data_IF_291460572926
#
_entry.id   IF_291460572926
#
_cell.length_a   1.000
_cell.length_b   1.000
_cell.length_c   1.000
_cell.angle_alpha   90.00
_cell.angle_beta   90.00
_cell.angle_gamma   90.00
#
_symmetry.space_group_name_H-M   'P 1'
#
loop_
_entity.id
_entity.type
_entity.pdbx_description
1 polymer ?
#
# COMPACT_ATOMS: atom_id res chain seq x y z
N UNK A 1 -21.37 6.97 3.71
CA UNK A 1 -20.59 5.58 4.43
C UNK A 1 -20.41 4.32 3.09
N UNK A 2 -19.49 4.58 2.90
CA UNK A 2 -19.30 3.15 1.97
C UNK A 2 -17.98 1.77 2.82
N UNK A 3 -17.83 1.16 1.74
CA UNK A 3 -17.10 0.36 2.03
C UNK A 3 -16.04 -0.09 1.12
N UNK A 4 -14.56 -0.41 1.45
CA UNK A 4 -13.84 -0.91 0.40
C UNK A 4 -13.12 -2.50 0.81
N UNK A 5 -12.66 -2.89 0.02
CA UNK A 5 -12.73 -4.45 0.15
C UNK A 5 -11.41 -4.60 -0.33
N UNK A 6 -10.78 -5.45 0.82
CA UNK A 6 -9.42 -5.86 0.39
C UNK A 6 -9.22 -7.31 -0.18
N UNK A 7 -9.14 -7.58 -1.07
CA UNK A 7 -8.60 -9.11 -1.92
C UNK A 7 -7.15 -8.99 -2.74
N UNK A 8 -6.75 -9.25 -2.74
CA UNK A 8 -5.25 -9.56 -2.62
C UNK A 8 -4.87 -10.88 -3.03
N UNK A 9 -4.56 -11.48 -4.21
CA UNK A 9 -4.52 -12.49 -4.32
C UNK A 9 -3.08 -13.27 -4.40
N UNK A 10 -2.62 -14.33 -4.16
CA UNK A 10 -1.47 -15.05 -4.33
C UNK A 10 -0.61 -14.47 -5.37
N UNK A 11 0.70 -14.14 -4.86
CA UNK A 11 1.27 -14.27 -6.26
C UNK A 11 2.76 -13.73 -5.59
N UNK A 12 4.23 -13.73 -6.49
CA UNK A 12 5.39 -13.22 -5.94
C UNK A 12 5.65 -12.00 -5.17
N UNK A 13 4.33 -11.54 -5.59
CA UNK A 13 4.79 -10.24 -4.63
C UNK A 13 4.45 -10.46 -3.01
N UNK A 14 3.07 -10.91 -2.89
CA UNK A 14 2.25 -11.23 -1.48
C UNK A 14 2.09 -12.36 -1.45
N UNK A 15 2.43 -13.58 -0.78
CA UNK A 15 2.21 -14.94 -0.62
C UNK A 15 0.87 -14.81 0.66
N UNK A 16 0.20 -13.53 0.79
CA UNK A 16 -0.71 -13.88 1.98
C UNK A 16 -2.07 -13.22 1.14
N UNK A 17 -3.27 -14.09 1.61
CA UNK A 17 -4.28 -13.82 0.62
C UNK A 17 -5.73 -13.32 1.85
N UNK A 18 -5.63 -11.94 1.81
CA UNK A 18 -6.53 -11.90 2.89
C UNK A 18 -8.04 -10.91 2.48
N UNK A 19 -9.00 -11.71 2.32
CA UNK A 19 -10.53 -11.15 2.35
C UNK A 19 -11.14 -10.35 3.73
N UNK A 20 -10.53 -8.81 3.73
CA UNK A 20 -10.81 -7.58 4.47
C UNK A 20 -11.64 -6.56 4.18
N UNK A 21 -13.05 -6.63 4.94
CA UNK A 21 -13.49 -5.28 4.45
C UNK A 21 -13.26 -4.66 5.87
N UNK A 22 -13.28 -3.15 5.04
CA UNK A 22 -13.42 -1.87 5.83
C UNK A 22 -14.37 -0.77 5.79
N UNK A 23 -15.04 -0.59 6.61
CA UNK A 23 -15.89 1.29 6.60
C UNK A 23 -14.72 2.13 6.37
N UNK A 24 -15.43 2.67 5.32
CA UNK A 24 -15.04 3.67 4.63
C UNK A 24 -15.61 5.36 5.44
N UNK A 25 -14.39 6.23 5.79
CA UNK A 25 -14.79 7.41 6.61
C UNK A 25 -14.72 8.60 5.39
N UNK A 26 -13.66 8.75 5.00
CA UNK A 26 -13.23 9.72 3.75
C UNK A 26 -13.35 8.89 2.01
N UNK A 27 -13.31 9.79 0.97
CA UNK A 27 -13.34 9.83 -0.26
C UNK A 27 -11.99 9.04 -0.33
N UNK A 28 -11.74 7.95 -1.65
CA UNK A 28 -10.25 7.42 -1.69
C UNK A 28 -9.99 8.43 -2.91
N UNK A 29 -8.63 8.21 -2.33
CA UNK A 29 -7.49 8.91 -2.49
C UNK A 29 -6.60 8.21 -3.74
N UNK A 30 -6.26 8.23 -4.94
CA UNK A 30 -5.66 7.31 -5.78
C UNK A 30 -3.79 8.27 -6.00
N UNK A 31 -2.98 7.67 -5.78
CA UNK A 31 -1.77 8.11 -5.83
C UNK A 31 -0.73 7.24 -6.53
N UNK A 32 -0.07 7.09 -7.40
CA UNK A 32 1.11 6.62 -8.15
C UNK A 32 2.21 6.36 -7.10
N UNK A 33 2.55 6.89 -6.07
CA UNK A 33 3.77 6.48 -5.18
C UNK A 33 3.46 7.16 -3.78
N UNK A 34 3.83 6.41 -2.79
CA UNK A 34 3.63 7.27 -1.51
C UNK A 34 4.92 7.15 -0.73
N UNK A 35 5.64 8.13 -0.82
CA UNK A 35 6.82 8.27 0.63
C UNK A 35 5.86 7.90 1.97
N UNK A 36 6.82 7.15 3.11
CA UNK A 36 6.17 6.80 4.17
C UNK A 36 7.39 6.76 5.28
N UNK A 37 7.50 7.65 6.42
CA UNK A 37 8.86 7.76 7.28
C UNK A 37 9.06 6.76 7.73
N UNK A 38 8.27 5.58 7.91
CA UNK A 38 9.08 4.08 8.47
C UNK A 38 7.86 3.30 8.38
N UNK A 39 8.25 2.16 8.06
CA UNK A 39 6.99 1.08 8.58
C UNK A 39 7.61 -0.14 9.49
N UNK A 40 6.79 -0.28 10.01
CA UNK A 40 6.77 -1.17 11.60
C UNK A 40 7.93 -2.56 11.14
N UNK A 41 9.07 -2.55 12.28
CA UNK A 41 10.40 -3.38 11.95
C UNK A 41 11.16 -2.83 10.97
N UNK A 42 11.05 -1.84 10.33
CA UNK A 42 11.78 -1.51 9.04
C UNK A 42 12.69 -0.35 9.85
N UNK A 43 13.94 0.21 9.52
CA UNK A 43 14.58 1.28 9.83
C UNK A 43 14.26 2.04 8.23
N UNK A 44 14.53 3.54 8.76
CA UNK A 44 14.16 4.77 7.59
C UNK A 44 12.98 4.77 6.80
N UNK A 45 12.97 5.64 6.05
CA UNK A 45 11.91 6.00 5.12
C UNK A 45 11.92 5.06 3.99
N UNK A 46 10.25 4.75 3.59
CA UNK A 46 10.81 3.59 2.83
C UNK A 46 9.17 4.14 1.45
N UNK A 47 9.60 3.81 0.41
CA UNK A 47 8.49 4.29 -0.81
C UNK A 47 7.58 3.37 -0.77
N UNK A 48 6.02 3.50 -1.52
CA UNK A 48 5.15 2.11 -1.20
C UNK A 48 4.39 2.44 -2.41
N UNK A 49 4.10 1.60 -3.72
CA UNK A 49 3.07 1.91 -4.49
C UNK A 49 2.60 0.56 -4.57
N UNK A 50 1.41 0.47 -5.32
CA UNK A 50 0.03 -0.61 -5.90
C UNK A 50 1.05 -1.53 -6.51
N UNK A 51 0.44 -2.83 -6.56
CA UNK A 51 1.47 -4.10 -7.66
C UNK A 51 0.15 -4.60 -8.22
N UNK A 52 0.08 -5.08 -9.76
CA UNK A 52 -0.92 -5.38 -10.11
C UNK A 52 -0.70 -6.59 -10.66
N UNK A 53 -1.03 -7.51 -10.89
CA UNK A 53 -0.38 -9.09 -11.92
C UNK A 53 -0.41 -8.72 -13.68
N UNK A 54 -0.30 -7.51 -14.34
CA UNK A 54 -0.60 -6.94 -15.38
C UNK A 54 0.71 -7.17 -15.75
N UNK A 55 1.29 -7.18 -17.18
CA UNK A 55 2.75 -7.69 -17.29
C UNK A 55 3.15 -8.85 -16.22
N UNK A 56 3.18 -9.65 -15.77
CA UNK A 56 3.39 -10.57 -14.89
C UNK A 56 4.16 -9.92 -13.26
N UNK A 57 3.30 -8.45 -13.00
CA UNK A 57 4.27 -7.86 -12.26
C UNK A 57 4.42 -6.31 -12.59
N UNK A 58 3.51 -5.48 -12.27
CA UNK A 58 3.86 -3.82 -12.32
C UNK A 58 3.65 -3.35 -11.15
N UNK A 59 4.04 -1.83 -11.14
CA UNK A 59 3.64 -0.97 -10.43
C UNK A 59 2.04 -0.26 -10.72
N UNK A 60 1.52 -0.36 -9.84
CA UNK A 60 0.00 0.39 -9.87
C UNK A 60 0.10 1.54 -9.15
N UNK A 61 -1.06 2.72 -9.36
CA UNK A 61 -1.54 3.36 -8.07
C UNK A 61 -2.45 2.36 -7.07
N UNK A 62 -1.89 3.21 -6.16
CA UNK A 62 -2.61 2.58 -4.73
C UNK A 62 -3.63 3.80 -4.43
N UNK A 63 -4.60 3.47 -3.31
CA UNK A 63 -5.76 3.60 -2.96
C UNK A 63 -5.53 4.04 -1.43
N UNK A 64 -5.62 5.55 -0.70
CA UNK A 64 -5.61 6.25 0.27
C UNK A 64 -7.26 6.24 0.67
N UNK A 65 -7.69 5.96 2.04
CA UNK A 65 -8.91 5.87 2.31
C UNK A 65 -9.03 5.82 3.80
N UNK A 66 -9.72 6.80 4.76
CA UNK A 66 -9.10 6.91 6.06
C UNK A 66 -10.47 5.76 6.47
N UNK A 67 -10.38 4.42 7.61
CA UNK A 67 -11.37 3.42 7.46
C UNK A 67 -11.58 3.47 8.82
N UNK A 68 -12.45 2.83 9.36
CA UNK A 68 -12.74 2.12 10.96
C UNK A 68 -12.34 0.96 11.15
N UNK A 69 -10.92 0.19 11.75
CA UNK A 69 -10.61 -0.66 12.70
C UNK A 69 -11.50 -1.34 13.90
N UNK A 70 -11.10 -2.32 14.05
CA UNK A 70 -12.13 -3.30 15.51
C UNK A 70 -11.20 -1.96 16.43
N UNK A 71 -12.44 -1.60 16.88
CA UNK A 71 -12.29 -0.80 18.25
C UNK A 71 -12.74 0.72 18.43
N UNK A 72 -13.19 1.00 16.87
CA UNK A 72 -13.66 2.40 16.64
C UNK A 72 -12.63 3.81 16.40
N UNK A 73 -11.05 2.83 16.58
CA UNK A 73 -9.86 3.67 15.97
C UNK A 73 -10.11 3.78 14.13
N UNK A 74 -9.86 5.37 14.34
CA UNK A 74 -9.33 5.80 12.53
C UNK A 74 -8.23 5.57 11.99
N UNK A 75 -8.10 4.56 11.38
CA UNK A 75 -6.39 4.77 10.56
C UNK A 75 -6.77 4.68 8.51
N UNK A 76 -5.01 5.35 8.65
CA UNK A 76 -5.43 5.27 7.20
C UNK A 76 -5.07 4.14 6.19
N UNK A 77 -6.25 3.47 5.94
CA UNK A 77 -5.88 2.57 4.74
C UNK A 77 -4.99 3.01 3.59
N UNK A 78 -3.96 1.80 3.46
CA UNK A 78 -3.16 2.33 2.08
C UNK A 78 -3.58 0.51 1.43
N UNK A 79 -3.91 0.66 -0.07
CA UNK A 79 -4.26 -0.78 -0.51
C UNK A 79 -4.05 -0.10 -1.52
N UNK A 80 -3.19 -1.68 -2.50
CA UNK A 80 -2.60 -1.46 -4.20
C UNK A 80 -3.80 -2.37 -4.95
N UNK A 81 -3.38 -2.76 -6.26
CA UNK A 81 -4.08 -3.78 -7.23
C UNK A 81 -3.89 -4.63 -6.46
N UNK A 82 -4.07 -5.99 -7.70
CA UNK A 82 -4.76 -6.88 -7.29
C UNK A 82 -3.51 -8.10 -6.54
N UNK A 83 -2.05 -7.86 -6.71
CA UNK A 83 -0.89 -8.28 -5.90
C UNK A 83 -0.52 -7.35 -4.71
N UNK A 84 -1.16 -6.63 -4.73
CA UNK A 84 -1.48 -5.73 -3.33
C UNK A 84 -0.32 -4.36 -3.01
N UNK A 85 0.44 -4.48 -2.05
CA UNK A 85 1.42 -3.17 -2.17
C UNK A 85 2.94 -3.89 -2.46
N UNK A 86 3.76 -3.11 -2.95
CA UNK A 86 4.76 -3.08 -2.86
C UNK A 86 6.00 -2.24 -2.21
N UNK A 87 6.56 -2.42 -1.41
CA UNK A 87 7.44 -1.30 -0.78
C UNK A 87 8.86 -2.14 -0.92
N UNK A 88 9.26 -1.02 -0.53
CA UNK A 88 11.23 -0.30 -1.16
C UNK A 88 12.06 0.53 -0.21
N UNK A 89 13.31 0.50 0.36
CA UNK A 89 13.50 2.26 0.68
C UNK A 89 13.65 2.38 0.27
N UNK A 90 13.78 4.46 0.73
CA UNK A 90 13.51 5.39 -0.12
C UNK A 90 14.82 5.24 -1.28
N UNK A 91 15.95 5.01 -1.24
CA UNK A 91 17.36 4.98 -1.31
C UNK A 91 17.48 3.31 -2.22
N UNK A 92 16.80 2.80 -2.42
CA UNK A 92 16.63 1.16 -3.17
C UNK A 92 16.04 1.83 -4.67
N UNK A 93 16.66 0.24 -5.37
CA UNK A 93 16.61 0.55 -6.89
C UNK A 93 15.25 0.79 -7.99
N UNK A 94 15.18 0.42 -9.01
CA UNK A 94 13.70 0.65 -9.33
C UNK A 94 12.94 -0.81 -9.39
N UNK A 95 11.69 -0.37 -9.13
CA UNK A 95 10.60 -1.82 -8.71
C UNK A 95 10.69 -3.16 -9.40
N UNK A 96 11.23 -4.49 -8.73
CA UNK A 96 11.61 -5.38 -8.72
C UNK A 96 11.11 -6.54 -8.09
N UNK A 97 10.14 -7.18 -8.80
CA UNK A 97 9.86 -9.11 -7.80
C UNK A 97 11.50 -9.54 -7.42
N UNK A 98 12.40 -9.51 -7.76
CA UNK A 98 13.61 -9.83 -7.72
C UNK A 98 14.61 -9.52 -7.02
N UNK A 99 14.56 -8.29 -6.47
CA UNK A 99 15.25 -7.41 -5.86
C UNK A 99 14.89 -7.79 -4.08
N UNK A 100 16.25 -8.16 -3.45
CA UNK A 100 16.08 -8.99 -1.62
C UNK A 100 15.00 -7.88 -0.95
N UNK A 101 15.66 -6.11 -0.97
CA UNK A 101 15.48 -5.37 -0.41
C UNK A 101 13.88 -4.58 -0.43
N UNK A 102 13.27 -5.35 -1.49
CA UNK A 102 11.45 -5.44 -1.62
C UNK A 102 10.71 -6.27 -1.04
N UNK A 103 9.70 -5.99 -0.97
CA UNK A 103 8.86 -6.96 -0.37
C UNK A 103 6.96 -6.15 -0.57
N UNK A 104 6.39 -7.51 -0.43
CA UNK A 104 4.76 -6.76 -0.48
C UNK A 104 4.36 -7.23 0.91
N UNK A 105 3.19 -6.47 0.25
CA UNK A 105 2.20 -5.89 1.84
C UNK A 105 0.95 -6.24 1.17
N UNK A 106 -0.39 -6.72 1.91
CA UNK A 106 -1.71 -6.88 0.96
C UNK A 106 -1.86 -5.60 1.44
N UNK A 107 -1.98 -4.92 2.54
CA UNK A 107 -2.22 -3.70 2.38
C UNK A 107 -1.81 -2.92 3.92
N UNK A 108 -1.61 -1.90 4.29
CA UNK A 108 -0.78 -0.98 5.33
C UNK A 108 -2.12 -0.56 6.07
N UNK A 109 -2.02 -0.41 7.34
CA UNK A 109 -3.10 0.47 8.28
C UNK A 109 -1.97 1.79 8.95
N UNK A 110 -2.06 2.79 8.18
CA UNK A 110 -1.47 3.76 9.42
C UNK A 110 -1.71 4.64 10.01
N UNK A 111 -1.26 5.66 10.76
CA UNK A 111 -1.70 6.30 11.62
C UNK A 111 -1.86 7.78 10.48
N UNK A 112 -3.36 8.46 10.98
CA UNK A 112 -3.74 9.16 9.50
C UNK A 112 -3.01 10.59 9.77
N UNK A 113 -2.72 10.54 10.71
CA UNK A 113 -1.38 12.12 11.44
C UNK A 113 -0.38 12.07 10.70
N UNK A 114 0.33 10.65 10.29
CA UNK A 114 1.38 10.31 9.67
C UNK A 114 1.94 11.38 8.63
N UNK A 115 3.12 11.85 8.68
CA UNK A 115 3.45 12.49 7.78
C UNK A 115 3.90 11.36 6.15
N UNK A 116 3.28 11.73 5.44
CA UNK A 116 3.02 10.90 4.54
C UNK A 116 3.31 12.21 2.71
N UNK A 117 3.59 11.85 2.07
CA UNK A 117 4.47 12.43 0.73
C UNK A 117 3.91 11.79 -0.27
N UNK A 118 3.12 12.31 -1.25
CA UNK A 118 2.60 12.09 -2.61
C UNK A 118 4.01 12.31 -3.55
N UNK A 119 4.67 10.87 -3.96
CA UNK A 119 5.75 11.06 -4.41
C UNK A 119 5.24 11.29 -6.27
N UNK A 120 4.44 11.08 -6.56
CA UNK A 120 4.22 10.90 -8.11
C UNK A 120 4.48 12.63 -9.05
N UNK A 121 5.42 12.35 -9.74
CA UNK A 121 5.95 13.34 -10.10
C UNK A 121 4.71 14.03 -11.42
N UNK A 122 3.98 14.94 -11.03
CA UNK A 122 3.09 15.01 -12.32
C UNK A 122 3.75 15.16 -13.45
N UNK A 123 3.28 13.83 -14.17
CA UNK A 123 4.01 13.83 -15.75
C UNK A 123 3.48 14.70 -16.73
#
# INVERSE_FOLDING_TARGET
>A
MGRIYIDVEESPNCDYYPIQTFETRTEERQVGELWVPGVSGKDGPHLVTGWSSDDDGSPCPLTLVEVTDSGAAVSLLVAGGDYGLRIKPEDAGEWSLGSEDQWGEPYMLLDPSAPLRDTSVNQ
#
